data_IF_844450672964
#
_entry.id   IF_844450672964
#
_cell.length_a   1.000
_cell.length_b   1.000
_cell.length_c   1.000
_cell.angle_alpha   90.00
_cell.angle_beta   90.00
_cell.angle_gamma   90.00
#
_symmetry.space_group_name_H-M   'P 1'
#
loop_
_entity.id
_entity.type
_entity.pdbx_description
1 polymer ?
#
# COMPACT_ATOMS: atom_id res chain seq x y z
N UNK A 1 -26.09 54.65 -53.25
CA UNK A 1 -25.89 56.44 -53.61
C UNK A 1 -24.83 56.48 -52.37
N UNK A 2 -23.53 57.16 -53.01
CA UNK A 2 -23.30 57.90 -54.15
C UNK A 2 -21.86 57.81 -54.26
N UNK A 3 -21.53 57.47 -55.75
CA UNK A 3 -20.18 57.53 -56.19
C UNK A 3 -18.72 58.52 -55.70
N UNK A 4 -18.10 58.32 -55.59
CA UNK A 4 -17.06 59.50 -56.14
C UNK A 4 -15.83 58.44 -56.76
N UNK A 5 -15.59 58.56 -58.20
CA UNK A 5 -14.94 58.14 -58.99
C UNK A 5 -13.77 58.98 -59.50
N UNK A 6 -12.33 58.64 -59.78
CA UNK A 6 -11.53 59.75 -59.85
C UNK A 6 -10.18 59.01 -60.36
N UNK A 7 -10.12 58.56 -61.54
CA UNK A 7 -8.72 57.82 -62.35
C UNK A 7 -7.86 58.76 -62.21
N UNK A 8 -6.65 58.63 -62.09
CA UNK A 8 -5.91 58.54 -62.99
C UNK A 8 -4.09 57.62 -62.61
N UNK A 9 -3.91 57.57 -64.48
CA UNK A 9 -3.36 56.16 -64.54
C UNK A 9 -1.58 56.05 -64.28
N UNK A 10 -1.02 55.05 -64.68
CA UNK A 10 -0.37 53.90 -64.90
C UNK A 10 0.80 55.38 -65.47
N UNK A 11 1.91 55.24 -65.27
CA UNK A 11 3.58 55.75 -66.72
C UNK A 11 4.81 55.08 -65.73
N UNK A 12 5.33 54.23 -66.64
CA UNK A 12 6.37 53.33 -66.06
C UNK A 12 6.80 53.38 -68.00
N UNK A 13 8.15 53.86 -68.07
CA UNK A 13 9.41 53.01 -68.03
C UNK A 13 10.67 53.30 -67.46
N UNK A 14 11.62 52.52 -66.76
CA UNK A 14 13.05 51.85 -67.68
C UNK A 14 13.54 51.36 -66.70
N UNK A 15 13.87 50.66 -67.15
CA UNK A 15 15.11 49.25 -66.74
C UNK A 15 16.40 49.81 -67.24
N UNK A 16 17.57 50.39 -66.81
CA UNK A 16 18.64 50.45 -66.50
C UNK A 16 19.22 49.73 -65.88
N UNK A 17 19.94 48.53 -66.09
CA UNK A 17 20.92 47.58 -65.39
C UNK A 17 22.17 48.86 -65.12
N UNK A 18 23.29 48.54 -64.23
CA UNK A 18 24.37 48.74 -63.90
C UNK A 18 25.38 47.94 -62.94
N UNK A 19 26.01 46.88 -63.73
CA UNK A 19 26.61 46.26 -63.01
C UNK A 19 27.78 46.78 -61.95
N UNK A 20 27.38 47.03 -60.93
CA UNK A 20 28.35 47.09 -59.61
C UNK A 20 28.59 45.99 -59.31
N UNK A 21 29.08 45.29 -59.27
CA UNK A 21 30.22 43.98 -58.62
C UNK A 21 30.41 44.55 -57.41
N UNK A 22 30.03 43.89 -56.67
CA UNK A 22 30.59 43.72 -55.19
C UNK A 22 32.03 44.02 -54.58
N UNK A 23 32.17 44.79 -54.16
CA UNK A 23 34.07 45.10 -53.48
C UNK A 23 33.20 44.13 -52.48
N UNK A 24 34.08 42.95 -52.66
CA UNK A 24 33.72 41.53 -51.41
C UNK A 24 35.07 42.32 -50.55
N UNK A 25 34.37 42.35 -49.42
CA UNK A 25 35.68 43.01 -48.47
C UNK A 25 36.18 41.66 -47.91
N UNK A 26 37.05 41.22 -48.68
CA UNK A 26 37.98 40.41 -48.10
C UNK A 26 38.92 40.49 -47.42
N UNK A 27 38.81 41.32 -45.83
CA UNK A 27 39.84 42.20 -44.74
C UNK A 27 39.53 41.14 -43.84
N UNK A 28 40.21 40.53 -43.25
CA UNK A 28 40.31 39.58 -42.32
C UNK A 28 39.15 40.07 -41.06
N UNK A 29 39.39 41.86 -40.50
CA UNK A 29 38.55 42.14 -39.45
C UNK A 29 37.42 41.70 -40.15
N UNK A 30 36.33 41.97 -41.34
CA UNK A 30 35.60 41.77 -41.66
C UNK A 30 35.04 40.89 -42.01
N UNK A 31 35.68 39.47 -41.78
CA UNK A 31 35.57 38.40 -41.40
C UNK A 31 34.88 38.01 -40.46
N UNK A 32 36.00 38.37 -39.71
CA UNK A 32 35.84 38.17 -37.78
C UNK A 32 34.57 38.72 -37.10
N UNK A 33 34.32 39.49 -38.14
CA UNK A 33 33.21 40.91 -37.71
C UNK A 33 31.85 40.12 -38.07
N UNK A 34 31.55 39.75 -39.14
CA UNK A 34 30.89 38.94 -40.00
C UNK A 34 30.62 38.21 -38.74
N UNK A 35 31.57 37.04 -39.02
CA UNK A 35 31.05 35.90 -37.68
C UNK A 35 30.75 35.98 -36.48
N UNK A 36 31.29 37.40 -35.78
CA UNK A 36 30.65 37.84 -34.59
C UNK A 36 28.77 37.99 -34.42
N UNK A 37 28.55 38.68 -35.76
CA UNK A 37 27.73 39.35 -35.79
C UNK A 37 26.35 37.84 -36.21
N UNK A 38 26.82 37.28 -36.81
CA UNK A 38 26.21 35.94 -37.04
C UNK A 38 26.09 34.82 -36.02
N UNK A 39 26.67 35.04 -35.30
CA UNK A 39 26.93 34.36 -33.84
C UNK A 39 25.54 34.20 -33.56
N UNK A 40 24.43 35.14 -33.54
CA UNK A 40 23.12 35.14 -33.40
C UNK A 40 22.65 35.11 -31.39
N UNK A 41 23.49 35.57 -30.85
CA UNK A 41 23.08 35.67 -29.38
C UNK A 41 21.78 35.59 -28.88
N UNK A 42 20.97 36.67 -29.01
CA UNK A 42 19.87 36.64 -28.90
C UNK A 42 18.98 35.86 -29.12
N UNK A 43 18.97 35.26 -30.42
CA UNK A 43 18.28 34.04 -30.54
C UNK A 43 18.15 32.50 -30.13
N UNK A 44 19.96 32.17 -29.66
CA UNK A 44 20.02 31.22 -28.99
C UNK A 44 19.98 31.23 -27.52
N UNK A 45 18.83 31.08 -26.95
CA UNK A 45 18.35 31.08 -25.96
C UNK A 45 19.31 30.05 -24.90
N UNK A 46 19.19 28.62 -25.22
CA UNK A 46 20.04 28.01 -24.54
C UNK A 46 21.98 28.40 -24.53
N UNK A 47 22.13 28.52 -25.57
CA UNK A 47 23.61 28.79 -25.46
C UNK A 47 23.94 29.93 -24.68
N UNK A 48 22.96 31.34 -24.53
CA UNK A 48 23.19 32.25 -23.13
C UNK A 48 22.85 31.48 -21.97
N UNK A 49 21.77 30.86 -21.99
CA UNK A 49 21.71 29.80 -20.72
C UNK A 49 23.15 29.53 -20.31
N UNK A 50 23.37 28.59 -21.42
CA UNK A 50 24.78 28.18 -20.73
C UNK A 50 26.08 28.89 -20.55
N UNK A 51 26.21 29.79 -21.42
CA UNK A 51 27.27 31.19 -21.10
C UNK A 51 27.27 32.02 -19.55
N UNK A 52 25.65 31.98 -19.27
CA UNK A 52 25.81 32.60 -18.00
C UNK A 52 25.71 31.58 -16.86
N UNK A 53 25.39 30.10 -17.09
CA UNK A 53 25.68 29.25 -16.04
C UNK A 53 27.62 29.22 -16.15
N UNK A 54 28.04 29.28 -17.48
CA UNK A 54 29.55 29.50 -17.02
C UNK A 54 30.00 30.73 -16.70
N UNK A 55 29.37 31.97 -16.60
CA UNK A 55 29.95 33.26 -15.49
C UNK A 55 29.78 33.01 -14.34
N UNK A 56 29.22 32.18 -14.26
CA UNK A 56 28.66 31.89 -12.44
C UNK A 56 30.18 31.36 -11.68
N UNK A 57 31.39 30.83 -12.35
CA UNK A 57 32.25 30.04 -11.88
C UNK A 57 33.47 30.61 -12.39
N UNK A 58 33.45 31.31 -14.71
CA UNK A 58 34.70 31.71 -14.34
C UNK A 58 34.58 33.08 -14.92
N UNK A 59 34.99 33.91 -13.38
CA UNK A 59 35.25 35.09 -13.31
C UNK A 59 36.35 35.72 -13.60
N UNK A 60 37.52 35.09 -14.19
CA UNK A 60 38.78 35.36 -14.59
C UNK A 60 39.38 35.15 -16.03
N UNK A 61 39.10 35.63 -17.22
CA UNK A 61 39.66 35.77 -18.22
C UNK A 61 41.40 35.57 -18.15
N UNK A 62 41.75 34.46 -17.79
CA UNK A 62 43.01 34.36 -18.30
C UNK A 62 43.56 33.29 -18.72
N UNK A 63 45.09 33.02 -19.72
CA UNK A 63 45.52 31.96 -20.34
C UNK A 63 45.19 30.84 -20.03
N UNK A 64 45.27 30.92 -18.69
CA UNK A 64 45.27 29.42 -17.12
C UNK A 64 44.16 28.80 -17.48
N UNK A 65 43.43 29.73 -17.55
CA UNK A 65 41.77 29.86 -16.95
C UNK A 65 40.75 29.01 -18.09
N UNK A 66 41.30 29.68 -19.24
CA UNK A 66 41.10 29.17 -20.74
C UNK A 66 41.38 27.77 -21.04
N UNK A 67 42.42 27.64 -21.15
CA UNK A 67 43.22 26.19 -20.75
C UNK A 67 42.62 25.20 -20.67
N UNK A 68 42.28 25.01 -18.91
CA UNK A 68 41.53 24.44 -17.95
C UNK A 68 40.22 24.37 -18.08
N UNK A 69 39.33 24.91 -18.96
CA UNK A 69 38.45 25.77 -19.08
C UNK A 69 37.72 24.18 -19.20
N UNK A 70 37.63 23.62 -20.32
CA UNK A 70 37.38 22.15 -20.34
C UNK A 70 37.24 20.86 -19.03
N UNK A 71 38.72 21.05 -18.33
CA UNK A 71 38.97 19.93 -17.13
C UNK A 71 37.72 20.71 -15.77
N UNK A 72 37.70 22.02 -16.11
CA UNK A 72 37.12 22.56 -14.71
C UNK A 72 35.56 22.30 -14.76
N UNK A 73 35.39 22.43 -15.68
CA UNK A 73 33.43 22.22 -16.30
C UNK A 73 33.48 20.52 -15.76
N UNK A 74 34.14 19.56 -16.58
CA UNK A 74 34.34 18.21 -16.13
C UNK A 74 33.93 17.77 -14.53
N UNK A 75 35.26 18.64 -14.16
CA UNK A 75 35.24 18.43 -12.48
C UNK A 75 34.24 18.78 -11.33
N UNK A 76 33.66 19.86 -12.18
CA UNK A 76 32.56 20.18 -11.61
C UNK A 76 31.32 19.78 -11.97
N UNK A 77 31.22 18.92 -12.85
CA UNK A 77 29.90 18.23 -13.36
C UNK A 77 30.25 16.77 -12.30
N UNK A 78 31.29 16.29 -12.11
CA UNK A 78 31.30 14.79 -11.17
C UNK A 78 31.33 15.29 -9.70
N UNK A 79 32.02 16.71 -9.43
CA UNK A 79 31.25 16.89 -8.24
C UNK A 79 29.86 16.81 -7.65
N UNK A 80 28.96 17.52 -8.87
CA UNK A 80 28.01 17.85 -8.58
C UNK A 80 27.45 15.95 -8.47
N UNK A 81 27.24 15.48 -9.57
CA UNK A 81 26.88 14.23 -9.52
C UNK A 81 27.02 13.25 -8.58
N UNK A 82 28.43 13.22 -7.76
CA UNK A 82 28.84 12.84 -6.57
C UNK A 82 27.66 13.40 -5.11
N UNK A 83 27.83 14.54 -5.06
CA UNK A 83 26.69 15.29 -4.07
C UNK A 83 25.43 14.72 -4.40
N UNK A 84 25.00 14.61 -5.55
CA UNK A 84 23.29 14.24 -5.99
C UNK A 84 22.99 12.71 -5.43
N UNK A 85 24.44 11.81 -5.89
CA UNK A 85 24.33 10.30 -5.52
C UNK A 85 24.51 10.12 -3.80
N UNK A 86 25.00 11.06 -3.53
CA UNK A 86 25.07 10.64 -1.86
C UNK A 86 23.66 11.29 -0.82
N UNK A 87 23.58 12.31 -1.52
CA UNK A 87 22.45 12.56 -0.82
C UNK A 87 20.90 11.96 -0.92
N UNK A 88 20.80 11.63 -2.53
CA UNK A 88 19.98 10.45 -2.96
C UNK A 88 20.18 8.87 -1.82
N UNK A 89 21.52 8.85 -1.41
CA UNK A 89 21.25 7.06 -1.04
C UNK A 89 20.75 7.32 0.18
N UNK A 90 20.57 8.76 0.80
CA UNK A 90 20.07 8.66 2.45
C UNK A 90 18.45 8.37 2.27
N UNK A 91 18.08 8.93 1.16
CA UNK A 91 16.68 8.73 0.53
C UNK A 91 16.13 7.83 0.46
N UNK A 92 17.24 7.00 -0.29
CA UNK A 92 16.94 5.55 -1.02
C UNK A 92 16.83 4.68 0.76
N UNK A 93 17.78 5.00 1.30
CA UNK A 93 17.90 4.38 2.91
C UNK A 93 16.89 4.21 3.73
N UNK A 94 16.30 5.66 4.11
CA UNK A 94 15.61 5.61 4.81
C UNK A 94 13.90 5.50 4.03
N UNK A 95 13.37 5.20 2.94
CA UNK A 95 12.79 4.28 1.83
C UNK A 95 12.62 2.70 2.30
N UNK A 96 13.61 2.25 2.10
CA UNK A 96 13.99 0.88 2.37
C UNK A 96 13.97 0.61 3.83
N UNK A 97 14.36 1.16 4.48
CA UNK A 97 13.90 1.37 6.00
C UNK A 97 12.20 0.91 6.62
N UNK A 98 11.95 2.02 5.78
CA UNK A 98 9.57 2.41 5.64
C UNK A 98 9.20 1.01 5.02
N UNK A 99 9.64 0.32 3.95
CA UNK A 99 9.46 -0.80 3.35
C UNK A 99 9.79 -2.01 4.19
N UNK A 100 10.84 -2.05 4.45
CA UNK A 100 10.71 -2.82 5.70
C UNK A 100 9.84 -3.28 7.00
N UNK A 101 9.70 -2.32 7.43
CA UNK A 101 8.79 -1.97 8.95
C UNK A 101 7.34 -2.16 7.67
N UNK A 102 7.13 -1.84 6.94
CA UNK A 102 5.18 -2.27 6.25
C UNK A 102 5.58 -3.76 5.96
N UNK A 103 6.77 -4.12 5.29
CA UNK A 103 6.81 -5.79 5.28
C UNK A 103 6.09 -6.67 6.30
N UNK A 104 7.00 -6.43 7.89
CA UNK A 104 6.84 -6.92 8.76
C UNK A 104 5.74 -6.67 9.51
N UNK A 105 4.77 -5.59 9.20
CA UNK A 105 3.68 -5.24 9.50
C UNK A 105 3.03 -5.85 9.24
N UNK A 106 2.97 -6.16 7.84
CA UNK A 106 1.93 -7.38 6.82
C UNK A 106 2.05 -8.80 7.11
N UNK A 107 3.52 -9.04 7.44
CA UNK A 107 3.33 -10.48 7.99
C UNK A 107 3.03 -10.69 9.66
N UNK A 108 2.95 -9.75 10.25
CA UNK A 108 2.34 -9.66 11.88
C UNK A 108 0.75 -9.48 11.62
N UNK A 109 0.12 -8.99 10.85
CA UNK A 109 -1.24 -9.01 10.89
C UNK A 109 -1.64 -10.19 9.93
N UNK A 110 -0.83 -10.37 9.02
CA UNK A 110 -1.16 -12.25 8.67
C UNK A 110 -1.54 -13.28 10.03
N UNK A 111 -0.11 -13.31 10.66
CA UNK A 111 0.24 -14.01 11.74
C UNK A 111 -0.75 -14.24 12.29
N UNK A 112 -1.33 -12.44 13.20
CA UNK A 112 -2.93 -12.54 14.16
C UNK A 112 -3.77 -12.87 13.25
N UNK A 113 -4.03 -12.94 12.30
CA UNK A 113 -5.23 -13.17 11.49
C UNK A 113 -5.42 -14.60 11.28
N UNK A 114 -4.75 -15.41 10.87
CA UNK A 114 -4.30 -16.73 11.28
C UNK A 114 -4.57 -17.22 12.53
N UNK A 115 -4.26 -16.86 13.23
CA UNK A 115 -4.32 -17.03 14.78
C UNK A 115 -5.68 -17.16 15.46
N UNK A 116 -6.23 -15.85 14.90
CA UNK A 116 -7.77 -15.99 14.87
C UNK A 116 -8.48 -17.03 14.23
N UNK A 117 -8.30 -17.07 12.93
CA UNK A 117 -8.72 -18.16 12.77
C UNK A 117 -8.54 -19.44 13.29
N UNK A 118 -7.75 -19.57 13.27
CA UNK A 118 -7.49 -20.98 14.44
C UNK A 118 -8.23 -21.12 15.71
N UNK A 119 -8.10 -20.29 16.56
CA UNK A 119 -8.73 -19.82 17.65
C UNK A 119 -10.03 -20.00 17.75
N UNK A 120 -10.70 -19.82 15.98
CA UNK A 120 -12.22 -19.69 16.03
C UNK A 120 -12.85 -21.13 15.27
N UNK A 121 -11.78 -21.72 14.81
CA UNK A 121 -12.09 -22.84 14.87
C UNK A 121 -12.60 -24.12 15.53
N UNK A 122 -11.09 -23.86 16.50
CA UNK A 122 -11.55 -24.50 18.26
C UNK A 122 -12.06 -23.94 18.67
N UNK A 123 -13.05 -23.29 18.90
CA UNK A 123 -13.89 -22.88 19.72
C UNK A 123 -15.00 -23.25 19.66
N UNK A 124 -15.40 -23.44 18.15
CA UNK A 124 -16.66 -24.02 17.18
C UNK A 124 -16.52 -25.54 17.01
N UNK A 125 -15.45 -26.22 17.12
CA UNK A 125 -15.02 -27.73 17.50
C UNK A 125 -15.43 -28.06 19.23
N UNK A 126 -15.15 -27.21 20.26
CA UNK A 126 -15.70 -27.35 21.36
C UNK A 126 -17.14 -26.71 21.62
N UNK A 127 -17.79 -26.12 20.91
CA UNK A 127 -18.98 -25.90 21.17
C UNK A 127 -20.05 -27.18 20.17
N UNK A 128 -19.49 -27.58 19.71
CA UNK A 128 -19.99 -28.89 18.78
C UNK A 128 -20.16 -30.06 19.44
N UNK A 129 -19.07 -30.29 20.27
CA UNK A 129 -18.50 -31.23 21.37
C UNK A 129 -19.06 -30.95 22.31
N UNK A 130 -19.48 -29.39 22.97
CA UNK A 130 -20.25 -29.31 24.11
C UNK A 130 -21.82 -29.63 24.35
N UNK A 131 -22.58 -29.06 23.35
CA UNK A 131 -23.60 -29.70 22.25
C UNK A 131 -24.12 -30.88 22.36
N UNK A 132 -22.97 -32.04 22.41
CA UNK A 132 -22.87 -33.39 22.08
C UNK A 132 -23.30 -34.28 23.10
N UNK A 133 -22.11 -33.53 24.09
CA UNK A 133 -22.30 -34.24 25.58
C UNK A 133 -23.58 -33.73 26.56
N UNK A 134 -24.40 -32.19 26.42
CA UNK A 134 -25.24 -31.81 26.35
C UNK A 134 -26.40 -33.08 26.15
N UNK A 135 -26.42 -33.23 24.74
CA UNK A 135 -27.75 -33.82 24.21
C UNK A 135 -27.54 -35.44 25.12
N UNK A 136 -26.40 -35.85 25.01
CA UNK A 136 -26.32 -37.40 25.76
C UNK A 136 -26.76 -37.05 27.32
N UNK A 137 -25.70 -36.02 27.93
CA UNK A 137 -26.28 -36.35 29.49
C UNK A 137 -28.17 -35.76 29.51
N UNK A 138 -28.75 -35.11 28.37
CA UNK A 138 -30.21 -35.12 29.18
C UNK A 138 -30.77 -36.16 28.66
N UNK A 139 -30.11 -37.30 27.75
CA UNK A 139 -30.50 -38.75 27.09
C UNK A 139 -30.64 -39.67 28.39
N UNK A 140 -29.73 -39.38 29.12
CA UNK A 140 -28.94 -39.93 30.53
C UNK A 140 -29.61 -39.40 31.76
N UNK A 141 -29.89 -38.05 32.03
CA UNK A 141 -31.03 -38.20 32.74
C UNK A 141 -32.67 -38.42 32.87
N UNK A 142 -33.02 -38.26 31.71
CA UNK A 142 -34.32 -39.35 31.47
C UNK A 142 -34.53 -40.83 31.60
N UNK A 143 -33.55 -40.97 31.60
CA UNK A 143 -32.99 -42.75 31.76
C UNK A 143 -33.31 -42.60 32.70
N UNK A 144 -32.19 -41.94 33.82
CA UNK A 144 -31.82 -42.08 35.02
C UNK A 144 -33.58 -42.23 35.66
N UNK A 145 -34.34 -40.98 35.56
CA UNK A 145 -35.43 -40.53 36.11
C UNK A 145 -36.56 -41.17 35.95
N UNK A 146 -36.79 -42.44 34.75
CA UNK A 146 -37.41 -43.65 34.61
C UNK A 146 -37.53 -44.92 35.12
N UNK A 147 -35.52 -45.08 35.46
CA UNK A 147 -35.41 -46.11 36.44
C UNK A 147 -35.92 -45.77 38.30
N UNK A 148 -35.49 -44.45 37.99
CA UNK A 148 -36.08 -43.98 39.84
C UNK A 148 -37.35 -44.15 40.05
N UNK A 149 -38.33 -43.73 38.81
CA UNK A 149 -39.46 -43.93 39.31
C UNK A 149 -40.28 -45.52 39.13
N UNK A 150 -39.22 -46.54 38.54
CA UNK A 150 -39.62 -48.00 38.20
C UNK A 150 -39.06 -48.25 39.67
N UNK A 151 -38.41 -48.33 39.95
CA UNK A 151 -37.77 -48.66 41.48
C UNK A 151 -38.60 -48.21 42.49
N UNK A 152 -38.87 -46.30 42.51
CA UNK A 152 -39.78 -46.12 43.98
C UNK A 152 -41.43 -46.94 44.08
N UNK A 153 -41.90 -46.85 42.03
CA UNK A 153 -42.95 -47.91 42.40
C UNK A 153 -43.39 -49.49 42.66
N UNK A 154 -41.92 -49.80 42.06
CA UNK A 154 -41.90 -51.58 42.15
C UNK A 154 -41.07 -52.26 43.04
N UNK A 155 -40.07 -51.53 43.89
CA UNK A 155 -39.96 -52.04 44.96
C UNK A 155 -40.30 -52.22 46.16
N UNK A 156 -40.37 -52.59 47.59
CA UNK A 156 -40.75 -52.63 48.63
C UNK A 156 -39.44 -51.75 49.18
N UNK A 157 -39.81 -50.32 49.99
CA UNK A 157 -39.01 -49.51 50.79
C UNK A 157 -38.51 -50.68 52.14
N UNK A 158 -37.30 -50.07 52.20
CA UNK A 158 -36.66 -50.39 53.49
C UNK A 158 -37.39 -51.36 54.79
N UNK A 159 -38.66 -50.68 54.97
CA UNK A 159 -39.61 -50.17 56.07
C UNK A 159 -40.90 -51.39 55.38
N UNK A 160 -41.17 -51.43 54.25
CA UNK A 160 -42.08 -52.22 53.79
C UNK A 160 -41.35 -54.13 53.74
N UNK A 161 -40.06 -54.03 53.47
CA UNK A 161 -39.69 -55.03 53.63
C UNK A 161 -38.86 -55.76 54.83
N UNK A 162 -38.97 -54.82 55.76
CA UNK A 162 -38.76 -55.30 57.31
C UNK A 162 -39.81 -55.69 58.16
N UNK A 163 -41.16 -55.26 57.09
CA UNK A 163 -42.63 -55.49 58.17
C UNK A 163 -42.50 -57.22 57.09
N UNK A 164 -43.04 -56.97 55.91
CA UNK A 164 -42.40 -58.61 55.63
C UNK A 164 -41.93 -59.09 55.90
N UNK A 165 -40.41 -59.62 56.67
CA UNK A 165 -39.62 -60.16 57.26
C UNK A 165 -39.50 -60.21 58.64
N UNK A 166 -40.86 -59.62 59.30
CA UNK A 166 -41.01 -59.71 60.81
C UNK A 166 -41.32 -60.53 61.09
N UNK A 167 -41.78 -61.38 62.61
CA UNK A 167 -42.17 -62.83 63.70
C UNK A 167 -43.27 -63.25 62.68
N UNK A 168 -43.43 -64.04 62.78
CA UNK A 168 -44.83 -64.70 62.01
C UNK A 168 -46.28 -64.69 62.59
N UNK A 169 -46.36 -64.33 64.00
CA UNK A 169 -47.36 -64.37 64.65
C UNK A 169 -47.74 -62.76 65.39
N UNK A 170 -47.01 -61.63 63.62
CA UNK A 170 -47.52 -59.90 64.43
C UNK A 170 -48.97 -59.85 63.29
N UNK A 171 -50.02 -59.38 63.42
CA UNK A 171 -51.43 -59.29 62.97
C UNK A 171 -50.99 -58.32 61.87
N UNK A 172 -51.58 -58.99 60.97
CA UNK A 172 -51.16 -57.99 59.32
C UNK A 172 -52.28 -57.15 59.31
N UNK A 173 -52.00 -55.76 59.64
CA UNK A 173 -52.85 -54.85 59.42
C UNK A 173 -53.31 -54.22 57.86
N UNK A 174 -54.74 -53.77 57.51
CA UNK A 174 -55.10 -53.41 56.37
C UNK A 174 -53.75 -52.58 55.19
N UNK A 175 -53.49 -51.82 55.84
CA UNK A 175 -52.12 -51.17 56.28
C UNK A 175 -51.60 -51.62 54.75
N UNK A 176 -51.00 -52.80 56.01
CA UNK A 176 -49.96 -53.75 55.16
C UNK A 176 -50.05 -54.63 53.86
N UNK A 177 -50.92 -54.66 53.55
CA UNK A 177 -51.76 -55.54 52.40
C UNK A 177 -52.15 -54.52 51.28
N UNK A 178 -52.20 -53.58 51.51
CA UNK A 178 -52.60 -52.65 50.64
C UNK A 178 -51.00 -51.81 50.34
N UNK A 179 -49.96 -51.62 50.78
CA UNK A 179 -48.99 -51.42 50.35
C UNK A 179 -48.33 -51.67 49.94
N UNK A 180 -48.39 -53.78 50.01
CA UNK A 180 -47.57 -54.45 49.20
C UNK A 180 -48.67 -54.63 47.70
N UNK A 181 -49.95 -54.76 47.58
CA UNK A 181 -51.17 -54.49 46.47
C UNK A 181 -50.63 -53.17 45.48
N UNK A 182 -50.00 -52.47 46.14
CA UNK A 182 -49.92 -51.10 45.04
C UNK A 182 -48.37 -51.37 44.71
N UNK A 183 -47.97 -52.05 45.40
CA UNK A 183 -46.13 -52.66 44.37
C UNK A 183 -46.17 -53.63 42.92
N UNK A 184 -47.25 -54.54 43.34
CA UNK A 184 -47.17 -55.46 41.90
C UNK A 184 -48.28 -54.75 41.00
#
# INVERSE_FOLDING_TARGET
MADVKAEHSSDSPAAVQNSNVLPQPNNPLSRKLNKILETRLDSDKEMLEALKALSVFFTENSLRTRRNLRGDIERRSLAINEEFAQMFKGVKEELESVHEDVQAMSACCEEMTNRLKASKEQTQDLIVKTNKLQGENQRLEVRAQVVQAFLTKFQLSPEETATLRGPRDAPITEVTVISVINCV
#
